data_IF_352401005853
#
_entry.id   IF_352401005853
#
_cell.length_a   1.000
_cell.length_b   1.000
_cell.length_c   1.000
_cell.angle_alpha   90.00
_cell.angle_beta   90.00
_cell.angle_gamma   90.00
#
_symmetry.space_group_name_H-M   'P 1'
#
loop_
_entity.id
_entity.type
_entity.pdbx_description
1 polymer ?
#
# COMPACT_ATOMS: atom_id res chain seq x y z
N UNK A 1 0.11 15.99 -3.44
CA UNK A 1 -0.24 14.79 -2.32
C UNK A 1 -1.92 14.43 -2.33
N UNK A 2 -3.08 15.14 -2.58
CA UNK A 2 -4.50 14.65 -2.37
C UNK A 2 -4.56 13.54 -3.82
N UNK A 3 -4.20 14.34 -4.90
CA UNK A 3 -4.40 13.26 -6.50
C UNK A 3 -3.49 12.30 -6.80
N UNK A 4 -2.57 12.37 -5.75
CA UNK A 4 -1.39 11.00 -5.66
C UNK A 4 -1.66 10.33 -4.68
N UNK A 5 -2.58 10.35 -3.75
CA UNK A 5 -3.47 9.61 -2.88
C UNK A 5 -4.35 8.80 -3.40
N UNK A 6 -5.18 9.53 -4.37
CA UNK A 6 -5.96 9.06 -5.59
C UNK A 6 -5.52 8.35 -6.67
N UNK A 7 -4.14 8.91 -6.70
CA UNK A 7 -3.42 7.73 -8.20
C UNK A 7 -2.88 6.05 -7.75
N UNK A 8 -2.88 6.60 -6.20
CA UNK A 8 -2.60 5.24 -5.61
C UNK A 8 -3.23 4.31 -4.96
N UNK A 9 -4.49 4.85 -4.86
CA UNK A 9 -5.90 4.28 -4.77
C UNK A 9 -7.13 5.37 -5.07
N UNK A 10 -8.13 4.68 -5.80
CA UNK A 10 -8.87 5.09 -6.47
C UNK A 10 -9.98 5.32 -5.87
N UNK A 11 -10.53 4.00 -5.09
CA UNK A 11 -11.69 4.04 -4.06
C UNK A 11 -11.45 4.68 -3.29
N UNK A 12 -10.79 5.55 -2.67
CA UNK A 12 -10.67 6.71 -1.66
C UNK A 12 -11.83 7.82 -1.91
N UNK A 13 -12.66 7.90 -1.03
CA UNK A 13 -13.37 9.25 -0.87
C UNK A 13 -12.34 10.40 -0.08
N UNK A 14 -13.02 11.04 -0.37
CA UNK A 14 -12.14 12.85 -0.07
C UNK A 14 -12.53 13.05 1.41
N UNK A 15 -13.22 12.26 2.46
CA UNK A 15 -13.54 12.28 3.78
C UNK A 15 -11.76 11.01 4.72
N UNK A 16 -11.88 9.99 3.50
CA UNK A 16 -10.96 8.87 3.68
C UNK A 16 -9.71 9.88 3.38
N UNK A 17 -9.59 10.34 2.60
CA UNK A 17 -8.34 10.94 1.93
C UNK A 17 -8.02 12.22 3.46
N UNK A 18 -8.86 12.88 3.72
CA UNK A 18 -8.50 13.93 4.86
C UNK A 18 -8.08 13.30 5.73
N UNK A 19 -8.99 12.51 6.62
CA UNK A 19 -8.68 11.28 8.05
C UNK A 19 -7.31 10.79 7.67
N UNK A 20 -6.90 10.44 6.97
CA UNK A 20 -5.22 9.82 6.58
C UNK A 20 -4.31 10.87 6.69
N UNK A 21 -4.60 11.98 6.07
CA UNK A 21 -3.57 13.03 5.81
C UNK A 21 -3.54 13.83 7.32
N UNK A 22 -4.62 14.01 8.02
CA UNK A 22 -4.88 14.12 9.48
C UNK A 22 -4.01 13.41 9.74
N UNK A 23 -4.28 12.04 9.95
CA UNK A 23 -3.25 10.76 10.87
C UNK A 23 -1.86 11.47 10.70
N UNK A 24 -1.83 10.98 9.36
CA UNK A 24 0.05 10.98 8.86
C UNK A 24 0.54 12.66 9.16
N UNK A 25 0.01 13.49 9.53
CA UNK A 25 0.04 14.79 10.24
C UNK A 25 0.57 14.42 11.60
N UNK A 26 -0.62 13.98 12.40
CA UNK A 26 -0.04 13.60 13.36
C UNK A 26 0.84 12.65 14.09
N UNK A 27 1.01 11.75 13.35
CA UNK A 27 2.02 10.53 13.26
C UNK A 27 3.20 11.16 13.01
N UNK A 28 3.54 12.25 12.34
CA UNK A 28 4.82 12.93 12.28
C UNK A 28 5.37 13.87 13.19
N UNK A 29 4.38 15.06 13.07
CA UNK A 29 4.36 16.25 14.05
C UNK A 29 4.16 15.81 15.71
N UNK A 30 3.91 14.52 15.73
CA UNK A 30 3.11 14.53 16.97
C UNK A 30 1.88 14.42 17.61
N UNK A 31 1.15 13.82 18.65
CA UNK A 31 -0.22 14.29 18.99
C UNK A 31 -0.47 15.29 19.42
N UNK A 32 0.53 15.51 20.48
CA UNK A 32 0.52 16.79 21.02
C UNK A 32 -0.40 18.48 20.35
N UNK A 33 0.70 18.00 18.91
CA UNK A 33 0.75 19.31 18.15
C UNK A 33 -0.41 19.08 17.34
N UNK A 34 -1.43 18.32 17.41
CA UNK A 34 -2.47 17.85 16.84
C UNK A 34 -3.69 19.02 16.45
N UNK A 35 -3.69 19.85 17.25
CA UNK A 35 -4.36 21.36 16.97
C UNK A 35 -3.84 21.96 15.92
N UNK A 36 -2.66 21.99 15.71
CA UNK A 36 -1.82 22.52 14.66
C UNK A 36 -2.68 22.30 13.04
N UNK A 37 -3.41 21.24 12.90
CA UNK A 37 -3.68 20.51 11.33
C UNK A 37 -5.09 21.78 11.29
N UNK A 38 -5.71 22.15 12.18
CA UNK A 38 -6.35 23.26 11.62
C UNK A 38 -5.94 24.49 10.91
N UNK A 39 -4.86 24.93 11.35
CA UNK A 39 -3.59 26.11 11.12
C UNK A 39 -2.92 25.61 9.28
N UNK A 40 -3.89 26.15 8.53
CA UNK A 40 -3.60 26.37 7.12
C UNK A 40 -1.94 26.44 6.79
N UNK A 41 -1.56 27.02 7.43
CA UNK A 41 0.04 27.48 6.96
C UNK A 41 0.47 26.79 7.75
N UNK A 42 1.07 25.91 8.77
CA UNK A 42 1.53 24.94 9.37
C UNK A 42 1.23 23.42 8.57
N UNK A 43 0.23 23.32 8.25
CA UNK A 43 -0.12 21.89 7.21
C UNK A 43 0.26 22.50 5.78
N UNK A 44 0.46 23.33 5.26
CA UNK A 44 1.13 23.47 3.78
C UNK A 44 2.73 23.37 3.74
N UNK A 45 3.53 24.30 4.89
CA UNK A 45 4.49 23.74 5.10
C UNK A 45 5.40 22.06 5.30
N UNK A 46 4.08 21.68 6.70
CA UNK A 46 4.23 20.24 6.40
C UNK A 46 4.33 19.38 5.08
N UNK A 47 3.64 19.82 4.35
CA UNK A 47 3.18 19.28 3.05
C UNK A 47 4.28 19.57 2.22
N UNK A 48 4.68 20.88 2.09
CA UNK A 48 5.93 20.85 1.10
C UNK A 48 6.96 20.25 1.29
N UNK A 49 7.51 20.22 3.28
CA UNK A 49 8.89 19.58 3.69
C UNK A 49 8.28 18.11 3.32
N UNK A 50 7.30 17.52 3.19
CA UNK A 50 7.41 16.21 2.82
C UNK A 50 7.22 15.41 1.59
N UNK A 51 6.89 16.72 0.40
CA UNK A 51 7.05 16.44 -0.77
C UNK A 51 8.33 16.82 -1.68
N UNK A 52 8.80 17.87 -0.88
CA UNK A 52 10.51 17.74 -1.69
C UNK A 52 11.15 16.74 -1.85
N UNK A 53 12.19 16.48 -2.89
CA UNK A 53 12.38 15.78 -3.68
C UNK A 53 14.09 15.40 -3.45
N UNK A 54 14.36 15.82 -2.16
CA UNK A 54 15.36 15.67 -1.53
C UNK A 54 15.73 14.48 -0.82
N UNK A 55 15.99 13.29 -1.66
CA UNK A 55 16.63 12.04 -1.63
C UNK A 55 17.20 11.92 -0.11
N UNK A 56 17.43 12.56 0.52
CA UNK A 56 18.18 12.44 1.61
C UNK A 56 17.29 12.41 3.02
N UNK A 57 15.75 12.73 2.75
CA UNK A 57 15.06 12.28 4.24
C UNK A 57 13.81 11.37 3.63
N UNK A 58 13.55 9.80 3.75
CA UNK A 58 12.80 9.15 3.43
C UNK A 58 11.50 10.03 4.17
N UNK A 59 11.04 10.46 3.50
CA UNK A 59 9.33 11.17 3.54
C UNK A 59 8.05 9.86 3.94
N UNK A 60 7.63 9.82 4.66
CA UNK A 60 6.49 9.05 5.67
C UNK A 60 5.13 9.64 4.71
N UNK A 61 4.69 10.48 4.14
CA UNK A 61 4.07 10.68 3.12
C UNK A 61 4.12 9.80 2.50
N UNK A 62 5.12 10.16 1.51
CA UNK A 62 5.71 8.96 -0.14
C UNK A 62 5.51 7.68 0.03
N UNK A 63 6.40 7.68 1.38
CA UNK A 63 5.70 5.67 1.96
C UNK A 63 4.54 5.14 2.15
N UNK A 64 3.96 5.66 2.65
CA UNK A 64 2.38 5.69 3.30
C UNK A 64 1.97 5.75 1.80
N UNK A 65 1.88 6.28 0.37
CA UNK A 65 1.33 6.45 -0.68
C UNK A 65 2.07 5.31 -1.19
N UNK A 66 3.33 4.61 -1.07
CA UNK A 66 3.75 3.68 -1.69
C UNK A 66 2.85 2.33 -1.03
N UNK A 67 3.01 2.48 0.31
CA UNK A 67 2.07 1.15 0.87
C UNK A 67 1.04 1.31 0.61
N UNK A 68 0.21 2.23 0.54
CA UNK A 68 -1.28 2.56 -0.31
C UNK A 68 -1.46 1.96 -1.74
N UNK A 69 -0.36 2.29 -2.38
CA UNK A 69 -1.10 1.33 -3.71
C UNK A 69 -0.35 0.08 -3.51
N UNK A 70 0.65 -0.59 -2.90
CA UNK A 70 0.62 -1.98 -2.89
C UNK A 70 -0.49 -2.85 -2.61
N UNK A 71 -1.11 -2.14 -1.33
CA UNK A 71 -2.31 -2.72 -0.67
C UNK A 71 -3.64 -2.90 -1.83
N UNK A 72 -3.72 -1.73 -2.09
CA UNK A 72 -4.75 -1.50 -3.49
C UNK A 72 -4.36 -2.97 -4.61
N UNK A 73 -3.50 -2.27 -5.22
CA UNK A 73 -2.88 -3.33 -5.93
C UNK A 73 -3.38 -4.76 -5.61
N UNK A 74 -2.90 -5.27 -4.87
CA UNK A 74 -2.98 -6.93 -4.20
C UNK A 74 -4.75 -7.03 -4.07
N UNK A 75 -5.19 -6.35 -2.90
CA UNK A 75 -6.95 -6.47 -2.73
C UNK A 75 -7.57 -6.80 -4.48
N UNK A 76 -6.62 -5.80 -5.42
CA UNK A 76 -7.54 -5.75 -6.46
C UNK A 76 -7.11 -7.03 -7.42
N UNK A 77 -6.06 -7.74 -7.30
CA UNK A 77 -5.75 -8.61 -8.06
C UNK A 77 -6.44 -9.97 -7.15
N UNK A 78 -6.40 -9.95 -6.07
CA UNK A 78 -7.49 -11.01 -5.22
C UNK A 78 -9.26 -10.57 -5.51
N UNK A 79 -9.27 -9.61 -5.74
CA UNK A 79 -10.72 -9.76 -5.96
C UNK A 79 -10.94 -10.28 -7.54
N UNK A 80 -10.04 -10.32 -8.40
CA UNK A 80 -9.89 -10.55 -9.70
C UNK A 80 -9.98 -11.91 -9.74
N UNK A 81 -9.08 -12.49 -8.94
CA UNK A 81 -8.75 -14.11 -8.98
C UNK A 81 -10.14 -14.64 -8.22
N UNK A 82 -10.37 -14.39 -7.78
CA UNK A 82 -12.18 -14.67 -6.80
C UNK A 82 -12.68 -14.78 -7.52
N UNK A 83 -13.35 -13.66 -8.36
CA UNK A 83 -14.11 -13.81 -9.04
C UNK A 83 -14.26 -14.41 -10.18
N UNK A 84 -12.78 -14.83 -10.92
CA UNK A 84 -13.09 -15.68 -12.11
C UNK A 84 -11.83 -17.31 -11.62
N UNK A 85 -12.44 -18.14 -11.01
CA UNK A 85 -11.27 -19.09 -10.46
C UNK A 85 -11.16 -19.57 -11.50
N UNK A 86 -11.50 -19.68 -13.10
CA UNK A 86 -11.07 -20.92 -13.81
C UNK A 86 -9.70 -19.95 -14.41
N UNK A 87 -9.11 -19.02 -14.79
CA UNK A 87 -8.19 -18.07 -14.74
C UNK A 87 -6.89 -18.51 -13.59
N UNK A 88 -7.14 -19.09 -12.56
CA UNK A 88 -6.40 -18.85 -11.23
C UNK A 88 -4.83 -19.32 -11.42
N UNK A 89 -4.80 -20.49 -12.16
CA UNK A 89 -3.71 -21.46 -13.10
C UNK A 89 -2.64 -20.87 -13.58
N UNK A 90 -3.81 -20.13 -14.41
CA UNK A 90 -2.87 -19.27 -15.57
C UNK A 90 -2.06 -18.08 -15.06
N UNK A 91 -2.66 -17.17 -13.76
CA UNK A 91 -2.35 -16.17 -13.36
C UNK A 91 -1.04 -16.95 -12.53
N UNK A 92 -1.28 -18.30 -11.55
CA UNK A 92 0.15 -18.77 -10.87
C UNK A 92 1.07 -19.24 -11.93
N UNK A 93 0.96 -19.45 -13.11
CA UNK A 93 2.19 -19.50 -14.09
C UNK A 93 2.61 -18.35 -14.86
N UNK A 94 1.89 -17.48 -15.27
CA UNK A 94 2.57 -16.20 -15.44
C UNK A 94 3.30 -15.36 -14.07
N UNK A 95 2.94 -15.16 -12.86
CA UNK A 95 3.66 -14.77 -12.02
C UNK A 95 4.71 -15.18 -11.76
N UNK A 96 5.11 -16.95 -11.72
CA UNK A 96 5.86 -18.12 -11.61
C UNK A 96 6.91 -17.74 -12.63
N UNK A 97 7.10 -17.21 -13.87
CA UNK A 97 7.37 -16.75 -14.85
C UNK A 97 8.51 -15.60 -14.33
N UNK A 98 8.20 -14.64 -13.50
CA UNK A 98 8.66 -13.72 -13.14
C UNK A 98 9.91 -13.88 -12.26
N UNK A 99 9.18 -15.48 -11.16
CA UNK A 99 10.08 -15.41 -10.17
C UNK A 99 11.80 -15.89 -10.46
N UNK A 100 12.28 -15.71 -9.28
CA UNK A 100 14.01 -16.05 -9.41
C UNK A 100 13.56 -17.62 -9.02
N UNK A 101 15.07 -18.63 -9.12
CA UNK A 101 14.53 -19.86 -8.92
C UNK A 101 14.86 -20.11 -7.43
N UNK A 102 15.26 -19.58 -6.35
CA UNK A 102 14.96 -19.44 -5.20
C UNK A 102 13.45 -18.92 -5.01
N UNK A 103 13.32 -18.10 -5.18
CA UNK A 103 11.92 -18.14 -5.29
C UNK A 103 10.66 -18.94 -5.59
N UNK A 104 10.89 -19.73 -7.06
CA UNK A 104 10.58 -20.43 -7.34
C UNK A 104 10.34 -22.06 -6.11
N UNK A 105 11.33 -22.04 -5.59
CA UNK A 105 11.49 -23.06 -4.59
C UNK A 105 11.21 -22.73 -3.45
N UNK A 106 10.63 -21.89 -2.88
CA UNK A 106 9.90 -21.13 -1.64
C UNK A 106 8.74 -21.57 -1.69
N UNK A 107 8.04 -20.73 -3.33
CA UNK A 107 6.76 -21.40 -3.64
C UNK A 107 6.05 -22.71 -3.88
N UNK A 108 6.93 -23.57 -4.50
CA UNK A 108 7.06 -24.87 -4.16
C UNK A 108 6.84 -25.89 -3.16
N UNK A 109 7.94 -25.12 -2.11
CA UNK A 109 7.80 -25.90 -0.67
C UNK A 109 7.14 -25.49 -0.18
N UNK A 110 6.00 -23.86 0.01
CA UNK A 110 5.10 -23.83 0.41
C UNK A 110 3.68 -24.61 0.15
N UNK A 111 4.01 -24.79 -1.41
CA UNK A 111 2.42 -25.34 -1.83
C UNK A 111 2.90 -27.08 -1.43
N UNK A 112 3.63 -28.09 -1.37
CA UNK A 112 3.97 -29.09 -1.12
C UNK A 112 3.47 -29.18 0.66
N UNK A 113 3.24 -27.86 1.35
CA UNK A 113 3.45 -28.15 3.26
C UNK A 113 1.98 -27.89 2.92
N UNK A 114 1.07 -27.26 2.52
CA UNK A 114 -0.37 -27.35 2.28
C UNK A 114 -1.28 -28.66 2.21
N UNK A 115 -0.43 -29.41 1.55
CA UNK A 115 -1.17 -30.96 1.28
C UNK A 115 -1.63 -31.64 2.64
N UNK A 116 0.29 -31.62 3.82
CA UNK A 116 0.21 -32.17 4.80
C UNK A 116 -0.99 -31.53 5.61
N UNK A 117 -1.76 -30.04 6.07
CA UNK A 117 -2.34 -29.74 6.88
C UNK A 117 -3.96 -29.54 6.75
N UNK A 118 -4.49 -30.73 5.84
CA UNK A 118 -5.82 -31.07 6.08
C UNK A 118 -6.08 -32.07 6.96
N UNK A 119 -6.78 -31.94 8.09
CA UNK A 119 -7.13 -32.36 9.33
C UNK A 119 -8.29 -33.42 8.50
N UNK A 120 -7.76 -35.11 8.89
CA UNK A 120 -8.71 -36.22 8.53
C UNK A 120 -10.07 -36.05 9.32
#
# INVERSE_FOLDING_TARGET
VKAEVLRANSELSHIHIQSMLRRWFMETEGAAKGYLWDNNQVVVEWLEKHMQEDDSTQSAIRENIKYLKRDYVLKRIRSLVQANPEVAMDCVIQMAQHLTGAQKAQVARLLSTVDNDSPS
#
